data_IF_187122540431
#
_entry.id   IF_187122540431
#
_cell.length_a   1.000
_cell.length_b   1.000
_cell.length_c   1.000
_cell.angle_alpha   90.00
_cell.angle_beta   90.00
_cell.angle_gamma   90.00
#
_symmetry.space_group_name_H-M   'P 1'
#
loop_
_entity.id
_entity.type
_entity.pdbx_description
1 polymer ?
#
# COMPACT_ATOMS: atom_id res chain seq x y z
N UNK A 1 -17.76 22.30 25.36
CA UNK A 1 -15.84 22.00 25.05
C UNK A 1 -15.78 21.42 23.98
N UNK A 2 -15.38 22.42 23.15
CA UNK A 2 -15.55 21.82 21.81
C UNK A 2 -14.39 20.37 21.43
N UNK A 3 -15.12 19.44 20.54
CA UNK A 3 -14.44 18.35 20.58
C UNK A 3 -13.11 18.28 19.45
N UNK A 4 -13.10 17.57 19.12
CA UNK A 4 -11.79 17.87 18.01
C UNK A 4 -12.58 17.71 16.35
N UNK A 5 -12.48 18.95 15.94
CA UNK A 5 -13.13 18.83 14.65
C UNK A 5 -12.06 18.32 13.61
N UNK A 6 -13.01 17.39 12.24
CA UNK A 6 -12.11 17.23 11.13
C UNK A 6 -11.00 18.24 10.76
N UNK A 7 -11.58 19.19 10.61
CA UNK A 7 -10.92 20.50 9.88
C UNK A 7 -9.69 20.54 10.71
N UNK A 8 -9.73 20.26 12.02
CA UNK A 8 -7.99 20.65 12.62
C UNK A 8 -7.40 19.07 12.62
N UNK A 9 -7.50 17.90 11.98
CA UNK A 9 -7.29 17.21 11.72
C UNK A 9 -6.16 17.25 10.45
N UNK A 10 -7.21 17.68 9.43
CA UNK A 10 -6.71 17.97 8.31
C UNK A 10 -5.24 19.32 8.20
N UNK A 11 -5.52 19.84 9.00
CA UNK A 11 -4.68 20.78 9.42
C UNK A 11 -3.75 20.69 9.77
N UNK A 12 -3.19 19.40 10.73
CA UNK A 12 -1.95 18.73 11.68
C UNK A 12 -1.69 18.04 10.18
N UNK A 13 -2.35 17.19 9.69
CA UNK A 13 -1.93 16.50 8.79
C UNK A 13 -1.13 17.19 7.28
N UNK A 14 -1.71 18.27 7.30
CA UNK A 14 -0.73 19.18 6.69
C UNK A 14 1.18 19.45 6.67
N UNK A 15 0.48 19.69 8.31
CA UNK A 15 1.96 20.18 8.80
C UNK A 15 2.53 18.95 9.40
N UNK A 16 2.75 17.95 9.44
CA UNK A 16 3.45 16.19 9.81
C UNK A 16 3.61 15.68 7.89
N UNK A 17 2.68 16.05 6.73
CA UNK A 17 2.64 15.98 5.97
C UNK A 17 4.56 17.14 5.20
N UNK A 18 4.19 18.38 5.39
CA UNK A 18 5.73 18.71 5.20
C UNK A 18 6.44 18.14 6.12
N UNK A 19 6.85 18.09 7.53
CA UNK A 19 7.75 17.98 7.98
C UNK A 19 8.19 16.65 7.99
N UNK A 20 7.68 15.55 7.53
CA UNK A 20 8.37 14.15 7.30
C UNK A 20 8.64 14.16 6.16
N UNK A 21 7.87 15.06 4.90
CA UNK A 21 7.42 14.68 3.71
C UNK A 21 6.48 13.89 3.19
N UNK A 22 6.41 13.69 1.91
CA UNK A 22 4.91 13.01 1.57
C UNK A 22 5.36 11.63 1.06
N UNK A 23 6.94 11.66 1.13
CA UNK A 23 7.68 10.27 -0.08
C UNK A 23 7.98 9.24 1.19
N UNK A 24 8.32 9.34 2.68
CA UNK A 24 8.42 8.63 3.61
C UNK A 24 6.74 7.97 4.35
N UNK A 25 5.96 9.18 4.44
CA UNK A 25 4.33 8.94 4.31
C UNK A 25 3.95 7.79 3.28
N UNK A 26 3.69 8.15 2.53
CA UNK A 26 3.85 7.37 1.27
C UNK A 26 3.98 5.66 1.63
N UNK A 27 5.62 5.59 1.67
CA UNK A 27 5.55 4.31 1.85
C UNK A 27 5.48 3.59 2.90
N UNK A 28 4.94 4.20 4.55
CA UNK A 28 4.75 3.51 5.63
C UNK A 28 3.25 3.74 5.74
N UNK A 29 2.19 4.47 4.88
CA UNK A 29 1.20 4.97 5.42
C UNK A 29 0.24 3.86 3.89
N UNK A 30 1.31 3.23 2.62
CA UNK A 30 0.72 2.28 1.88
C UNK A 30 0.58 0.88 2.78
N UNK A 31 1.67 0.49 3.74
CA UNK A 31 1.77 -0.49 4.44
C UNK A 31 0.05 -0.73 5.76
N UNK A 32 0.40 0.31 6.35
CA UNK A 32 -0.92 0.87 7.17
C UNK A 32 -2.11 0.91 6.76
N UNK A 33 -2.05 1.33 5.39
CA UNK A 33 -3.71 1.61 4.93
C UNK A 33 -4.10 0.21 3.95
N UNK A 34 -2.96 -0.61 3.63
CA UNK A 34 -3.25 -1.86 3.30
C UNK A 34 -4.09 -2.34 4.47
N UNK A 35 -3.00 -2.40 5.68
CA UNK A 35 -3.90 -3.00 6.82
C UNK A 35 -4.86 -2.46 7.19
N UNK A 36 -5.50 -1.30 7.67
CA UNK A 36 -6.83 -0.37 7.85
C UNK A 36 -7.89 -0.87 6.44
N UNK A 37 -7.18 -1.17 5.77
CA UNK A 37 -8.53 -1.88 4.46
C UNK A 37 -8.69 -2.94 4.62
N UNK A 38 -8.24 -4.15 5.38
CA UNK A 38 -8.16 -5.26 5.34
C UNK A 38 -9.38 -5.30 6.56
N UNK A 39 -9.14 -4.41 7.89
CA UNK A 39 -9.85 -4.14 8.69
C UNK A 39 -11.12 -3.85 8.46
N UNK A 40 -11.39 -2.72 7.66
CA UNK A 40 -12.79 -2.35 7.37
C UNK A 40 -13.27 -3.18 6.67
N UNK A 41 -12.67 -3.95 5.99
CA UNK A 41 -13.44 -4.90 4.70
C UNK A 41 -14.16 -6.12 5.85
N UNK A 42 -13.16 -7.02 6.36
CA UNK A 42 -13.70 -7.91 7.70
C UNK A 42 -15.25 -7.03 8.17
N UNK A 43 -14.65 -5.64 8.71
CA UNK A 43 -16.17 -5.17 9.71
C UNK A 43 -17.35 -4.97 8.73
N UNK A 44 -17.03 -4.77 7.42
CA UNK A 44 -18.41 -4.62 6.49
C UNK A 44 -19.03 -5.91 6.14
N UNK A 45 -17.69 -6.79 5.94
CA UNK A 45 -18.32 -8.16 5.90
C UNK A 45 -19.17 -8.90 6.56
N UNK A 46 -18.80 -9.24 8.04
CA UNK A 46 -19.73 -9.02 9.01
C UNK A 46 -21.61 -8.24 8.94
N UNK A 47 -21.63 -7.38 7.84
CA UNK A 47 -22.69 -6.54 7.56
C UNK A 47 -23.06 -6.67 6.40
N UNK A 48 -22.33 -7.25 5.48
CA UNK A 48 -22.71 -7.57 4.14
C UNK A 48 -22.40 -8.80 3.54
N UNK A 49 -23.01 -10.32 4.05
CA UNK A 49 -23.00 -11.19 3.74
C UNK A 49 -23.94 -10.90 2.37
N UNK A 50 -23.99 -10.32 1.78
CA UNK A 50 -25.04 -10.58 0.16
C UNK A 50 -24.18 -9.68 -1.18
N UNK A 51 -23.03 -8.62 -0.87
CA UNK A 51 -22.43 -8.43 -2.41
C UNK A 51 -21.12 -8.67 -2.67
N UNK A 52 -20.57 -9.67 -2.98
CA UNK A 52 -19.81 -10.09 -4.10
C UNK A 52 -18.27 -9.51 -3.68
N UNK A 53 -17.33 -10.11 -3.50
CA UNK A 53 -15.87 -10.23 -4.47
C UNK A 53 -15.78 -9.32 -5.47
N UNK A 54 -15.00 -8.56 -5.04
CA UNK A 54 -13.79 -7.88 -6.50
C UNK A 54 -12.87 -6.93 -5.53
N UNK A 55 -11.72 -7.02 -6.46
CA UNK A 55 -10.57 -6.16 -5.90
C UNK A 55 -10.01 -6.47 -5.29
N UNK A 56 -8.89 -7.60 -5.55
CA UNK A 56 -7.59 -7.66 -4.83
C UNK A 56 -6.95 -8.23 -6.31
N UNK A 57 -6.87 -7.11 -6.87
CA UNK A 57 -5.97 -7.14 -8.09
C UNK A 57 -4.68 -5.97 -7.73
N UNK A 58 -3.69 -6.72 -8.01
CA UNK A 58 -1.90 -5.84 -7.53
C UNK A 58 -1.41 -6.40 -8.60
N UNK A 59 -1.38 -5.49 -9.45
CA UNK A 59 -0.87 -4.87 -10.07
C UNK A 59 0.56 -4.30 -10.31
N UNK A 60 1.86 -5.01 -9.78
CA UNK A 60 3.12 -4.23 -9.20
C UNK A 60 3.95 -5.31 -9.57
N UNK A 61 4.39 -5.37 -10.70
CA UNK A 61 5.71 -5.94 -11.30
C UNK A 61 6.21 -6.99 -10.71
N UNK A 62 5.81 -8.22 -11.02
CA UNK A 62 6.76 -9.40 -11.21
C UNK A 62 6.96 -10.18 -12.55
N UNK A 63 7.55 -9.19 -13.33
CA UNK A 63 8.36 -9.72 -14.34
C UNK A 63 9.77 -8.42 -14.86
N UNK A 64 10.42 -9.17 -14.16
CA UNK A 64 11.84 -8.92 -14.27
C UNK A 64 12.76 -10.23 -13.83
N UNK A 65 12.46 -11.34 -14.22
CA UNK A 65 13.60 -12.34 -14.34
C UNK A 65 14.96 -12.12 -15.03
N UNK A 66 15.76 -12.54 -15.24
CA UNK A 66 16.52 -13.02 -13.60
C UNK A 66 17.85 -12.42 -14.09
N UNK A 67 19.06 -12.49 -13.04
CA UNK A 67 20.49 -12.15 -13.09
C UNK A 67 20.99 -12.76 -14.37
N UNK A 68 22.16 -11.94 -15.01
CA UNK A 68 23.40 -12.63 -14.76
C UNK A 68 23.91 -13.50 -14.62
N UNK A 69 24.42 -14.41 -15.72
CA UNK A 69 25.58 -15.63 -15.59
C UNK A 69 26.30 -15.54 -16.75
N UNK A 70 27.71 -14.59 -16.66
CA UNK A 70 28.74 -14.48 -17.67
C UNK A 70 29.61 -16.04 -17.76
N UNK A 71 30.19 -16.09 -19.11
CA UNK A 71 31.17 -16.94 -19.44
C UNK A 71 30.96 -18.48 -19.04
N UNK A 72 31.33 -19.45 -20.14
CA UNK A 72 31.78 -20.50 -20.24
C UNK A 72 32.06 -20.63 -21.51
N UNK A 73 33.33 -20.48 -21.90
CA UNK A 73 34.09 -21.46 -23.38
C UNK A 73 34.18 -22.73 -23.70
N UNK A 74 33.28 -23.77 -24.30
CA UNK A 74 34.52 -24.92 -24.63
C UNK A 74 33.68 -25.58 -26.20
N UNK A 75 34.70 -25.65 -26.97
CA UNK A 75 34.66 -26.62 -28.22
C UNK A 75 33.06 -27.68 -28.29
N UNK A 76 32.74 -27.40 -29.61
CA UNK A 76 32.84 -28.89 -30.38
C UNK A 76 31.99 -28.60 -31.24
N UNK A 77 32.09 -29.46 -32.74
CA UNK A 77 31.02 -29.57 -33.81
C UNK A 77 30.93 -28.72 -34.62
#
# INVERSE_FOLDING_TARGET
MGGISVWQLLIIAVIVALLFGTKKLRGMGSDLGGAIKGFKKALNEDDSAAKSQHDADFNGSELSKPAQKSTDNDKQG
#
